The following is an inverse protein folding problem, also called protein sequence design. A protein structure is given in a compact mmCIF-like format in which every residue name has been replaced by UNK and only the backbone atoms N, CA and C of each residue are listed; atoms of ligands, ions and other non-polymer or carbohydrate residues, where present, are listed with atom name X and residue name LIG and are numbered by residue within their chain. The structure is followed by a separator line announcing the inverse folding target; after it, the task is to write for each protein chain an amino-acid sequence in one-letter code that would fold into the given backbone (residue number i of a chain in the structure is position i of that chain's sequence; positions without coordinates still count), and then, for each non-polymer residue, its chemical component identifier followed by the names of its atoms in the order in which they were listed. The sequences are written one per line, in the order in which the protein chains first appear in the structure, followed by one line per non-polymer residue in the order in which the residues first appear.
data_IF_970037394616
#
_entry.id   IF_970037394616
#
_cell.length_a   1.000
_cell.length_b   1.000
_cell.length_c   1.000
_cell.angle_alpha   90.00
_cell.angle_beta   90.00
_cell.angle_gamma   90.00
#
_symmetry.space_group_name_H-M   'P 1'
#
loop_
_entity.id
_entity.type
_entity.pdbx_description
1 polymer ?
#
# COMPACT_ATOMS: atom_id res chain seq x y z
N UNK A 1 1.87 -5.32 22.99
CA UNK A 1 2.57 -5.08 21.68
C UNK A 1 1.62 -5.12 20.56
N UNK A 2 1.67 -4.32 19.59
CA UNK A 2 0.82 -4.13 18.53
C UNK A 2 0.64 -5.39 17.15
N UNK A 3 2.16 -5.80 17.64
CA UNK A 3 2.27 -7.38 16.95
C UNK A 3 2.71 -8.25 17.53
N UNK A 4 2.50 -9.69 17.28
CA UNK A 4 2.42 -11.20 17.73
C UNK A 4 3.78 -11.65 17.33
N UNK A 5 4.45 -10.97 15.95
CA UNK A 5 5.62 -11.47 15.50
C UNK A 5 5.92 -10.43 14.52
N UNK A 6 7.15 -10.72 13.56
CA UNK A 6 7.64 -10.18 12.81
C UNK A 6 6.85 -10.60 10.98
N UNK A 7 6.48 -11.76 11.32
CA UNK A 7 5.99 -12.63 10.29
C UNK A 7 4.17 -11.82 9.70
N UNK A 8 3.98 -11.62 11.11
CA UNK A 8 2.50 -11.10 10.58
C UNK A 8 2.81 -9.53 10.39
N UNK A 9 3.76 -8.51 11.10
CA UNK A 9 4.50 -7.33 10.91
C UNK A 9 3.91 -7.36 9.44
N UNK A 10 4.75 -8.23 8.93
CA UNK A 10 5.56 -8.01 7.65
C UNK A 10 3.96 -8.50 6.77
N UNK A 11 3.66 -9.38 7.35
CA UNK A 11 2.23 -9.45 5.86
C UNK A 11 1.05 -8.36 6.17
N UNK A 12 1.28 -7.99 6.96
CA UNK A 12 0.12 -6.42 7.14
C UNK A 12 0.58 -5.47 6.27
N UNK A 13 2.25 -4.98 6.43
CA UNK A 13 2.91 -4.31 5.08
C UNK A 13 2.58 -4.74 4.01
N UNK A 14 2.64 -5.66 3.57
CA UNK A 14 3.01 -6.19 2.33
C UNK A 14 1.18 -5.86 1.78
N UNK A 15 0.29 -6.23 2.68
CA UNK A 15 -1.34 -6.16 2.59
C UNK A 15 -1.55 -4.53 2.23
N UNK A 16 -0.51 -3.93 2.47
CA UNK A 16 -1.04 -2.09 3.23
C UNK A 16 -0.48 -1.58 1.45
N UNK A 17 1.10 -2.22 1.25
CA UNK A 17 1.92 -1.88 0.06
C UNK A 17 1.14 -2.10 -1.41
N UNK A 18 0.33 -3.25 -1.18
CA UNK A 18 -0.39 -3.58 -1.99
C UNK A 18 -1.44 -2.57 -2.89
N UNK A 19 -2.25 -2.41 -1.39
CA UNK A 19 -3.55 -1.41 -1.29
C UNK A 19 -3.07 -0.15 -2.16
N UNK A 20 -1.84 0.76 -1.21
CA UNK A 20 -1.96 1.94 -1.26
C UNK A 20 -1.28 2.40 -2.83
N UNK A 21 -0.70 1.10 -3.56
CA UNK A 21 0.07 1.61 -4.85
C UNK A 21 -0.99 0.90 -6.02
N UNK A 22 -2.25 0.30 -5.77
CA UNK A 22 -2.86 -0.51 -6.73
C UNK A 22 -4.22 -0.03 -6.84
N UNK A 23 -5.02 0.27 -5.45
CA UNK A 23 -6.01 1.05 -5.47
C UNK A 23 -6.36 2.16 -4.94
N UNK A 24 -5.64 2.96 -4.09
CA UNK A 24 -6.11 4.01 -3.75
C UNK A 24 -5.50 4.99 -4.72
N UNK A 25 -6.58 6.03 -5.04
CA UNK A 25 -6.07 7.69 -5.99
C UNK A 25 -5.77 8.52 -5.14
N UNK A 26 -4.50 8.93 -5.40
CA UNK A 26 -3.46 10.29 -4.63
C UNK A 26 -4.22 11.73 -5.41
N UNK A 27 -4.71 12.51 -5.04
CA UNK A 27 -4.73 13.89 -5.31
C UNK A 27 -3.59 14.39 -5.89
N UNK A 28 -2.47 14.00 -5.60
CA UNK A 28 -0.66 14.45 -6.06
C UNK A 28 -0.67 13.96 -7.12
N UNK A 29 -1.28 12.57 -7.66
CA UNK A 29 -0.82 12.02 -8.62
C UNK A 29 -2.48 12.39 -9.51
N UNK A 30 -2.74 13.64 -9.61
CA UNK A 30 -3.91 13.40 -10.47
C UNK A 30 -5.03 12.39 -10.35
N UNK A 31 -5.59 11.99 -9.20
CA UNK A 31 -6.36 11.03 -8.73
C UNK A 31 -5.82 9.50 -9.44
N UNK A 32 -4.99 9.42 -9.56
CA UNK A 32 -4.24 8.34 -10.48
C UNK A 32 -3.71 6.77 -8.89
N UNK A 33 -3.79 6.24 -9.22
CA UNK A 33 -2.90 5.33 -7.98
C UNK A 33 -1.71 5.26 -8.45
N UNK A 34 0.16 4.68 -7.71
CA UNK A 34 1.07 5.19 -7.94
C UNK A 34 1.48 4.19 -9.20
N UNK A 35 0.61 2.47 -8.77
CA UNK A 35 1.00 2.00 -9.82
C UNK A 35 0.38 2.34 -11.50
N UNK A 36 -0.75 2.97 -11.81
CA UNK A 36 -1.07 3.63 -13.18
C UNK A 36 -0.13 4.86 -13.51
N UNK A 37 0.03 5.68 -12.58
CA UNK A 37 0.93 6.69 -12.62
C UNK A 37 2.45 6.49 -13.09
N UNK A 38 2.82 5.54 -12.96
CA UNK A 38 4.25 5.18 -13.45
C UNK A 38 4.33 4.03 -14.27
N UNK A 39 3.28 3.98 -15.26
CA UNK A 39 2.46 2.91 -16.37
C UNK A 39 3.25 3.79 -17.47
#
# INVERSE_FOLDING_TARGET
CLFTSLEQAQQMTDEWVAEYNGHRPHQALGYQTPTDYAA
#
